data_IF_803945271723
#
_entry.id   IF_803945271723
#
_cell.length_a   1.000
_cell.length_b   1.000
_cell.length_c   1.000
_cell.angle_alpha   90.00
_cell.angle_beta   90.00
_cell.angle_gamma   90.00
#
_symmetry.space_group_name_H-M   'P 1'
#
loop_
_entity.id
_entity.type
_entity.pdbx_description
1 polymer ?
#
# COMPACT_ATOMS: atom_id res chain seq x y z
N UNK A 1 8.22 25.25 10.73
CA UNK A 1 8.45 24.25 9.26
C UNK A 1 6.97 23.60 9.85
N UNK A 2 6.96 23.40 8.95
CA UNK A 2 4.94 22.44 8.92
C UNK A 2 5.76 20.67 8.93
N UNK A 3 5.32 20.20 9.69
CA UNK A 3 5.30 18.61 9.84
C UNK A 3 4.95 17.60 8.97
N UNK A 4 5.58 17.19 8.45
CA UNK A 4 5.29 16.17 7.43
C UNK A 4 5.18 14.59 7.78
N UNK A 5 4.16 14.22 7.60
CA UNK A 5 3.92 12.44 8.33
C UNK A 5 3.56 11.69 6.45
N UNK A 6 4.00 10.59 6.67
CA UNK A 6 3.79 9.58 5.29
C UNK A 6 3.77 8.81 6.21
N UNK A 7 2.59 7.86 5.95
CA UNK A 7 2.25 6.65 6.68
C UNK A 7 2.27 5.62 5.20
N UNK A 8 3.69 4.61 5.57
CA UNK A 8 3.38 3.92 4.72
C UNK A 8 3.49 2.31 4.61
N UNK A 9 2.15 1.90 4.01
CA UNK A 9 1.71 0.95 3.99
C UNK A 9 2.78 -0.47 3.27
N UNK A 10 3.45 -1.68 3.65
CA UNK A 10 3.90 -2.26 3.17
C UNK A 10 3.83 -3.51 2.34
N UNK A 11 3.96 -4.07 1.40
CA UNK A 11 3.49 -5.49 0.65
C UNK A 11 2.59 -5.58 -0.08
N UNK A 12 2.97 -4.20 -0.25
CA UNK A 12 1.39 -4.24 -2.22
C UNK A 12 1.96 -5.14 -2.83
N UNK A 13 1.63 -5.80 -3.72
CA UNK A 13 2.02 -6.84 -4.75
C UNK A 13 2.02 -8.54 -4.06
N UNK A 14 1.80 -8.39 -2.84
CA UNK A 14 2.16 -9.50 -1.55
C UNK A 14 1.28 -10.95 -2.35
N UNK A 15 0.03 -10.27 -2.03
CA UNK A 15 -1.56 -11.35 -2.17
C UNK A 15 -2.46 -10.42 -2.16
N UNK A 16 -3.57 -10.38 -3.02
CA UNK A 16 -5.03 -10.11 -3.40
C UNK A 16 -5.38 -9.25 -1.94
N UNK A 17 -5.18 -9.86 -1.09
CA UNK A 17 -5.99 -9.25 0.18
C UNK A 17 -5.14 -8.02 0.69
N UNK A 18 -3.49 -8.37 0.23
CA UNK A 18 -2.98 -7.10 0.53
C UNK A 18 -3.20 -5.99 -0.11
N UNK A 19 -3.52 -6.01 -1.51
CA UNK A 19 -3.78 -4.80 -2.13
C UNK A 19 -5.32 -4.50 -2.19
N UNK A 20 -6.34 -5.43 -1.65
CA UNK A 20 -7.19 -4.38 -1.64
C UNK A 20 -6.99 -4.00 -0.11
N UNK A 21 -6.50 -4.34 0.92
CA UNK A 21 -6.27 -3.47 2.50
C UNK A 21 -5.45 -2.37 2.41
N UNK A 22 -4.60 -2.48 1.24
CA UNK A 22 -3.98 -1.07 1.04
C UNK A 22 -4.08 0.21 0.29
N UNK A 23 -5.28 -0.34 -0.76
CA UNK A 23 -6.16 0.41 -1.19
C UNK A 23 -7.44 1.11 -0.57
N UNK A 24 -7.58 0.24 0.29
CA UNK A 24 -8.81 0.42 1.00
C UNK A 24 -7.92 1.51 2.01
N UNK A 25 -7.25 1.11 2.62
CA UNK A 25 -6.57 2.06 3.95
C UNK A 25 -6.28 3.67 3.37
N UNK A 26 -5.60 3.56 1.92
CA UNK A 26 -5.33 4.52 1.20
C UNK A 26 -6.78 5.28 0.81
N UNK A 27 -7.60 4.76 0.08
CA UNK A 27 -8.87 5.39 0.06
C UNK A 27 -9.74 6.22 1.48
N UNK A 28 -9.86 5.61 2.40
CA UNK A 28 -10.82 5.32 3.12
C UNK A 28 -9.60 5.28 4.47
N UNK A 29 -8.85 5.68 5.02
CA UNK A 29 -8.42 5.40 5.69
C UNK A 29 -6.52 6.62 6.12
N UNK A 30 -5.87 6.68 6.61
CA UNK A 30 -4.06 7.63 6.90
C UNK A 30 -3.58 7.03 5.67
N UNK A 31 -3.26 6.09 5.48
CA UNK A 31 -2.24 5.26 4.67
C UNK A 31 -2.30 6.58 3.11
N UNK A 32 -0.80 6.74 2.77
CA UNK A 32 -0.36 7.99 2.60
C UNK A 32 0.63 7.46 1.08
N UNK A 33 1.16 6.50 2.00
CA UNK A 33 1.98 5.46 0.41
C UNK A 33 2.36 4.10 0.68
N UNK A 34 2.38 3.37 -0.22
CA UNK A 34 3.14 1.86 -0.15
C UNK A 34 4.62 1.83 -0.90
N UNK A 35 5.10 0.43 -0.55
CA UNK A 35 6.32 0.03 -1.60
C UNK A 35 5.39 -1.00 -2.57
N UNK A 36 6.34 -1.42 -3.65
CA UNK A 36 5.58 -2.45 -4.29
C UNK A 36 6.59 -3.60 -4.54
N UNK A 37 5.78 -4.87 -3.94
CA UNK A 37 6.80 -6.17 -4.13
C UNK A 37 6.53 -6.43 -5.90
N UNK A 38 7.53 -5.79 -6.52
CA UNK A 38 7.70 -6.26 -8.36
C UNK A 38 7.73 -7.27 -8.78
N UNK A 39 8.08 -8.52 -7.56
CA UNK A 39 8.10 -9.77 -8.11
C UNK A 39 7.18 -10.52 -7.18
N UNK A 40 6.16 -9.89 -6.59
CA UNK A 40 5.40 -10.39 -5.61
C UNK A 40 3.47 -11.22 -6.47
N UNK A 41 3.73 -12.35 -5.77
CA UNK A 41 2.38 -13.26 -6.66
C UNK A 41 1.25 -12.19 -6.99
N UNK A 42 0.74 -11.53 -6.55
CA UNK A 42 -0.13 -10.69 -6.55
C UNK A 42 0.16 -9.13 -7.38
N UNK A 43 1.25 -9.08 -7.71
CA UNK A 43 1.90 -7.71 -8.50
C UNK A 43 0.93 -6.96 -9.75
N UNK A 44 0.61 -8.43 -10.61
CA UNK A 44 -0.02 -7.85 -12.09
C UNK A 44 -1.33 -7.15 -11.59
N UNK A 45 -2.13 -7.88 -10.65
CA UNK A 45 -3.17 -7.76 -9.62
C UNK A 45 -3.18 -6.34 -8.96
N UNK A 46 -2.15 -5.43 -8.33
CA UNK A 46 -1.84 -4.54 -7.52
C UNK A 46 -2.04 -3.02 -8.17
#
# INVERSE_FOLDING_TARGET
MERLLIVNADDFGLSKGQNYGIIEACRNGIVTSTTALVNGQAIDHA
#
